data_IF_735319379253
#
_entry.id   IF_735319379253
#
_cell.length_a   1.000
_cell.length_b   1.000
_cell.length_c   1.000
_cell.angle_alpha   90.00
_cell.angle_beta   90.00
_cell.angle_gamma   90.00
#
_symmetry.space_group_name_H-M   'P 1'
#
loop_
_entity.id
_entity.type
_entity.pdbx_description
1 polymer ?
#
# COMPACT_ATOMS: atom_id res chain seq x y z
N UNK A 1 -3.82 5.45 8.19
CA UNK A 1 -3.29 4.20 7.67
C UNK A 1 -2.37 3.72 8.92
N UNK A 2 -2.02 2.75 8.31
CA UNK A 2 -0.68 2.38 8.96
C UNK A 2 0.43 1.12 8.55
N UNK A 3 1.70 1.31 8.52
CA UNK A 3 2.52 0.50 7.42
C UNK A 3 3.40 0.08 8.25
N UNK A 4 4.37 -0.99 8.15
CA UNK A 4 5.52 -1.82 8.50
C UNK A 4 6.10 -2.33 7.28
N UNK A 5 7.99 -2.41 7.48
CA UNK A 5 8.36 -3.04 6.54
C UNK A 5 8.98 -4.53 7.21
N UNK A 6 9.10 -5.77 6.67
CA UNK A 6 10.13 -6.75 6.91
C UNK A 6 11.34 -7.55 6.21
N UNK A 7 12.44 -7.72 7.05
CA UNK A 7 13.80 -8.16 5.88
C UNK A 7 12.97 -9.31 5.99
N UNK A 8 13.19 -10.74 5.08
CA UNK A 8 13.27 -11.82 5.32
C UNK A 8 14.56 -12.34 3.78
N UNK A 9 14.89 -12.56 4.06
CA UNK A 9 16.50 -13.23 3.18
C UNK A 9 16.97 -12.42 2.30
N UNK A 10 17.38 -10.86 2.78
CA UNK A 10 17.33 -9.91 2.07
C UNK A 10 16.32 -8.75 1.03
N UNK A 11 15.25 -9.80 1.25
CA UNK A 11 13.91 -9.45 0.30
C UNK A 11 13.00 -8.55 1.66
N UNK A 12 12.58 -7.18 0.77
CA UNK A 12 12.06 -6.17 1.73
C UNK A 12 10.92 -6.78 1.65
N UNK A 13 9.77 -7.11 2.94
CA UNK A 13 8.16 -7.43 2.15
C UNK A 13 7.38 -5.95 3.42
N UNK A 14 6.15 -5.11 2.25
CA UNK A 14 6.10 -4.26 3.01
C UNK A 14 4.48 -4.68 2.95
N UNK A 15 4.32 -4.60 4.48
CA UNK A 15 2.42 -4.27 5.06
C UNK A 15 2.15 -3.74 5.03
N UNK A 16 0.98 -2.80 4.45
CA UNK A 16 0.21 -1.36 4.96
C UNK A 16 -1.18 -2.14 4.91
N UNK A 17 -2.16 -1.26 5.55
CA UNK A 17 -3.16 -1.20 5.80
C UNK A 17 -4.14 -0.03 6.79
N UNK A 18 -5.33 0.04 6.14
CA UNK A 18 -6.62 0.86 6.70
C UNK A 18 -6.73 0.27 8.62
N UNK A 19 -6.46 1.71 9.47
CA UNK A 19 -6.74 1.97 10.25
C UNK A 19 -8.08 2.89 10.88
N UNK A 20 -9.21 2.17 11.56
CA UNK A 20 -10.26 2.80 12.13
C UNK A 20 -10.90 3.10 10.25
N UNK A 21 -11.45 2.31 9.26
CA UNK A 21 -11.83 2.48 8.37
C UNK A 21 -13.29 2.69 8.36
N UNK A 22 -13.94 2.43 9.43
CA UNK A 22 -15.16 3.45 9.86
C UNK A 22 -14.99 4.79 10.04
N UNK A 23 -14.26 5.33 10.22
CA UNK A 23 -14.09 6.95 9.88
C UNK A 23 -13.88 7.53 8.68
N UNK A 24 -14.00 6.62 7.96
CA UNK A 24 -13.71 7.08 6.10
C UNK A 24 -14.80 6.62 5.53
N UNK A 25 -15.40 5.60 5.91
CA UNK A 25 -16.16 4.97 5.26
C UNK A 25 -18.15 5.64 5.50
N UNK A 26 -18.58 6.44 5.27
CA UNK A 26 -19.79 6.94 5.14
C UNK A 26 -20.90 5.78 4.44
N UNK A 27 -21.23 4.88 5.55
CA UNK A 27 -22.38 3.95 6.01
C UNK A 27 -22.08 2.94 4.36
N UNK A 28 -20.64 2.77 3.89
CA UNK A 28 -20.76 0.94 3.10
C UNK A 28 -20.07 0.27 4.29
N UNK A 29 -21.06 -0.84 3.92
CA UNK A 29 -20.71 -1.80 5.55
C UNK A 29 -19.72 -2.95 4.90
N UNK A 30 -18.59 -2.44 4.03
CA UNK A 30 -17.13 -2.70 3.52
C UNK A 30 -16.13 -2.30 3.98
N UNK A 31 -15.14 -2.30 4.56
CA UNK A 31 -13.87 -1.82 4.92
C UNK A 31 -13.06 -1.38 3.81
N UNK A 32 -14.23 -0.67 2.65
CA UNK A 32 -12.31 -0.29 1.59
C UNK A 32 -13.27 0.88 1.58
N UNK A 33 -12.25 1.49 1.21
CA UNK A 33 -12.22 3.05 1.56
C UNK A 33 -12.02 3.90 0.02
N UNK A 34 -13.22 4.62 -0.14
CA UNK A 34 -13.03 5.04 -1.76
C UNK A 34 -11.82 5.62 -1.89
N UNK A 35 -11.69 5.14 -3.55
CA UNK A 35 -10.18 5.82 -4.10
C UNK A 35 -10.06 7.65 -3.75
N UNK A 36 -11.47 8.90 -4.21
CA UNK A 36 -11.14 9.76 -3.73
C UNK A 36 -10.78 10.47 -2.37
N UNK A 37 -11.44 9.65 -1.75
CA UNK A 37 -11.27 10.13 0.04
C UNK A 37 -9.51 9.90 0.25
N UNK A 38 -9.06 9.32 -0.09
CA UNK A 38 -7.40 9.36 -0.11
C UNK A 38 -6.87 10.51 -0.57
N UNK A 39 -7.31 11.58 -1.65
CA UNK A 39 -6.59 12.75 -2.23
C UNK A 39 -5.14 12.12 -2.52
N UNK A 40 -4.32 12.81 -1.91
CA UNK A 40 -3.11 12.78 -2.37
C UNK A 40 -1.83 12.13 -1.71
N UNK A 41 -2.90 11.01 -0.96
CA UNK A 41 -1.89 10.61 0.60
C UNK A 41 -0.84 9.62 0.07
N UNK A 42 0.02 9.54 0.18
CA UNK A 42 1.19 8.57 0.01
C UNK A 42 2.28 7.92 1.34
N UNK A 43 2.76 6.92 0.49
CA UNK A 43 3.58 5.78 1.68
C UNK A 43 4.72 6.26 0.26
N UNK A 44 5.29 6.65 1.93
CA UNK A 44 7.02 6.74 1.05
C UNK A 44 8.04 6.14 1.60
N UNK A 45 8.40 5.23 0.75
CA UNK A 45 9.75 4.56 1.12
C UNK A 45 11.21 4.98 1.80
N UNK A 46 11.79 4.49 2.83
CA UNK A 46 13.25 4.81 2.55
C UNK A 46 13.32 4.82 1.64
N UNK A 47 14.76 5.61 1.34
CA UNK A 47 15.81 5.57 0.76
C UNK A 47 16.06 4.35 -0.36
N UNK A 48 16.67 2.94 0.76
CA UNK A 48 17.25 1.81 0.74
C UNK A 48 16.16 0.49 -0.18
N UNK A 49 15.26 1.76 -0.78
CA UNK A 49 13.48 1.15 -1.17
C UNK A 49 13.67 1.22 -2.20
N UNK A 50 14.45 2.36 -2.67
CA UNK A 50 13.76 3.54 -3.64
C UNK A 50 14.47 2.40 -5.05
N UNK A 51 13.80 2.81 -6.21
CA UNK A 51 13.96 1.85 -7.68
C UNK A 51 13.79 0.55 -7.13
N UNK A 52 13.77 -0.49 -6.34
CA UNK A 52 12.97 -1.62 -6.38
C UNK A 52 11.59 -1.53 -6.77
N UNK A 53 11.60 -2.93 -7.60
CA UNK A 53 10.28 -3.18 -8.35
C UNK A 53 9.69 -4.02 -7.10
N UNK A 54 8.09 -3.67 -6.88
CA UNK A 54 7.39 -4.21 -5.77
C UNK A 54 6.20 -5.11 -6.46
N UNK A 55 5.95 -6.16 -6.17
CA UNK A 55 4.79 -7.03 -6.56
C UNK A 55 3.72 -6.73 -5.30
N UNK A 56 2.57 -6.25 -5.62
CA UNK A 56 1.03 -6.75 -4.62
C UNK A 56 0.64 -8.08 -4.68
N UNK A 57 1.31 -9.19 -3.31
CA UNK A 57 0.76 -10.54 -3.50
C UNK A 57 -0.59 -10.63 -3.04
N UNK A 58 -1.67 -9.62 -2.88
CA UNK A 58 -2.87 -10.08 -3.00
C UNK A 58 -3.54 -9.97 -4.49
N UNK A 59 -3.21 -9.01 -5.30
CA UNK A 59 -3.77 -8.72 -6.70
C UNK A 59 -2.97 -9.11 -7.60
N UNK A 60 -1.48 -9.48 -7.22
CA UNK A 60 -0.62 -10.51 -8.33
C UNK A 60 -0.08 -8.97 -8.99
N UNK A 61 -0.32 -7.85 -9.17
CA UNK A 61 -0.60 -6.42 -9.53
C UNK A 61 0.84 -5.84 -9.49
N UNK A 62 2.01 -5.81 -10.18
CA UNK A 62 3.05 -4.17 -10.27
C UNK A 62 3.19 -3.40 -10.01
N UNK A 63 3.56 -2.64 -8.51
CA UNK A 63 2.93 -1.59 -7.95
C UNK A 63 4.02 -0.44 -8.64
N UNK A 64 3.75 0.80 -9.23
CA UNK A 64 4.19 1.70 -9.65
C UNK A 64 4.73 2.68 -8.41
N UNK A 65 5.90 2.87 -8.36
CA UNK A 65 6.81 3.90 -7.28
C UNK A 65 7.00 5.21 -8.17
N UNK A 66 6.37 6.37 -7.77
CA UNK A 66 7.10 7.42 -8.10
C UNK A 66 8.03 8.09 -6.60
N UNK A 67 8.86 8.75 -7.45
CA UNK A 67 9.60 9.39 -6.36
C UNK A 67 9.35 10.26 -5.22
N UNK A 68 8.19 10.32 -5.24
CA UNK A 68 6.87 11.02 -3.72
C UNK A 68 6.55 9.36 -2.72
N UNK A 69 6.48 8.69 -3.45
CA UNK A 69 6.45 6.69 -3.32
C UNK A 69 5.36 6.74 -3.64
N UNK A 70 4.13 5.51 -3.27
CA UNK A 70 2.93 4.88 -3.66
C UNK A 70 1.79 5.73 -3.27
N UNK A 71 0.91 5.99 -4.16
CA UNK A 71 -0.56 6.30 -3.94
C UNK A 71 -1.36 5.90 -3.70
N UNK A 72 -1.35 5.16 -2.41
CA UNK A 72 -2.76 4.68 -1.03
C UNK A 72 -3.81 4.29 -2.12
N UNK A 73 -4.32 5.63 -2.47
CA UNK A 73 -5.52 5.50 -3.46
C UNK A 73 -5.28 4.13 -4.65
N UNK A 74 -4.22 3.79 -5.10
CA UNK A 74 -4.60 2.96 -5.93
C UNK A 74 -3.71 1.75 -5.35
N UNK A 75 -3.02 1.49 -4.25
CA UNK A 75 -2.27 0.44 -3.61
C UNK A 75 -3.74 -0.22 -3.00
N UNK A 76 -4.50 0.43 -2.54
CA UNK A 76 -5.49 -0.07 -1.24
C UNK A 76 -7.35 0.04 -2.43
N UNK A 77 -6.95 -0.08 -3.58
CA UNK A 77 -8.27 0.22 -4.26
C UNK A 77 -9.08 -1.41 -4.55
N UNK A 78 -8.05 -2.25 -4.21
CA UNK A 78 -9.14 -3.72 -4.35
C UNK A 78 -8.92 -4.05 -2.73
N UNK A 79 -8.45 -3.85 -1.93
CA UNK A 79 -8.41 -4.46 -0.12
C UNK A 79 -7.90 -3.13 0.32
N UNK A 80 -8.56 -3.45 1.91
CA UNK A 80 -8.29 -2.50 2.58
C UNK A 80 -7.15 -2.30 3.54
N UNK A 81 -5.89 -3.79 2.60
CA UNK A 81 -4.68 -4.24 3.33
C UNK A 81 -3.96 -4.19 1.95
N UNK A 82 -2.13 -4.53 1.79
CA UNK A 82 -1.49 -4.52 0.43
C UNK A 82 -0.48 -5.19 1.22
N UNK A 83 0.00 -6.58 0.75
CA UNK A 83 1.43 -7.08 0.65
C UNK A 83 2.38 -7.10 0.08
N UNK A 84 3.18 -6.05 -0.34
CA UNK A 84 4.41 -5.53 -1.28
C UNK A 84 5.30 -6.60 -0.46
N UNK A 85 5.94 -7.34 -2.02
CA UNK A 85 7.41 -8.16 -1.92
C UNK A 85 8.25 -7.64 -3.40
N UNK A 86 9.82 -6.85 -2.44
CA UNK A 86 10.34 -6.38 -3.93
C UNK A 86 10.68 -7.64 -4.40
N UNK A 87 10.65 -7.78 -6.06
CA UNK A 87 11.27 -8.44 -7.37
C UNK A 87 12.78 -8.47 -7.47
N UNK A 88 13.36 -9.36 -7.62
CA UNK A 88 14.85 -9.50 -7.71
C UNK A 88 15.33 -8.64 -8.68
#
# INVERSE_FOLDING_TARGET
MVGFARMFEERPVIAAGVRLPLTLLADEGAPLVPADRWQDTVIRLPAELAGRHFRDLLTGREVVLSDKGVRVAALLACFPVALLVAEP
#
